data_IF_728171426273
#
_entry.id   IF_728171426273
#
_cell.length_a   1.000
_cell.length_b   1.000
_cell.length_c   1.000
_cell.angle_alpha   90.00
_cell.angle_beta   90.00
_cell.angle_gamma   90.00
#
_symmetry.space_group_name_H-M   'P 1'
#
loop_
_entity.id
_entity.type
_entity.pdbx_description
1 polymer ?
#
# COMPACT_ATOMS: atom_id res chain seq x y z
N UNK A 1 4.94 22.54 -22.61
CA UNK A 1 5.92 22.17 -21.17
C UNK A 1 4.94 20.91 -21.74
N UNK A 2 5.49 19.70 -21.57
CA UNK A 2 4.46 18.33 -21.55
C UNK A 2 4.44 18.12 -20.24
N UNK A 3 3.19 18.16 -19.73
CA UNK A 3 2.16 17.78 -18.61
C UNK A 3 3.04 16.56 -18.22
N UNK A 4 3.96 16.57 -16.62
CA UNK A 4 4.38 15.34 -16.26
C UNK A 4 3.17 14.65 -15.99
N UNK A 5 3.33 12.98 -16.47
CA UNK A 5 2.75 12.03 -16.68
C UNK A 5 2.67 12.16 -14.94
N UNK A 6 1.30 11.96 -14.22
CA UNK A 6 1.36 11.28 -13.16
C UNK A 6 2.17 10.10 -12.12
N UNK A 7 2.42 10.35 -11.51
CA UNK A 7 3.00 9.19 -10.44
C UNK A 7 2.40 8.05 -9.45
N UNK A 8 2.21 7.23 -9.82
CA UNK A 8 1.34 6.48 -8.99
C UNK A 8 2.26 5.90 -8.06
N UNK A 9 1.74 5.90 -6.66
CA UNK A 9 2.37 5.20 -5.34
C UNK A 9 1.09 4.60 -4.96
N UNK A 10 1.66 3.65 -4.57
CA UNK A 10 0.85 2.56 -3.70
C UNK A 10 1.06 2.52 -2.10
N UNK A 11 0.13 2.86 -0.87
CA UNK A 11 -0.18 2.83 0.21
C UNK A 11 -0.82 1.91 0.86
N UNK A 12 0.03 1.08 1.82
CA UNK A 12 -0.49 -0.38 2.01
C UNK A 12 0.16 -0.32 3.36
N UNK A 13 -0.55 -1.80 4.00
CA UNK A 13 -0.51 -1.58 5.88
C UNK A 13 -1.75 -2.21 6.60
N UNK A 14 -1.45 -2.54 7.97
CA UNK A 14 -2.66 -2.59 8.50
C UNK A 14 -3.62 -1.65 8.95
N UNK A 15 -5.00 -2.08 9.19
CA UNK A 15 -5.58 -1.46 9.58
C UNK A 15 -5.37 -0.70 11.55
N UNK A 16 -5.56 0.86 11.18
CA UNK A 16 -5.17 1.56 12.47
C UNK A 16 -3.87 2.08 12.53
N UNK A 17 -3.22 1.59 11.35
CA UNK A 17 -1.26 1.91 11.48
C UNK A 17 -1.01 3.28 10.99
N UNK A 18 -2.65 4.02 10.64
CA UNK A 18 -2.45 5.48 9.74
C UNK A 18 -2.64 5.55 8.48
N UNK A 19 -2.41 4.75 7.75
CA UNK A 19 -2.28 4.77 6.29
C UNK A 19 -2.88 6.02 5.74
N UNK A 20 -4.22 6.70 6.14
CA UNK A 20 -5.20 7.61 5.78
C UNK A 20 -4.18 8.98 6.09
N UNK A 21 -3.87 8.95 6.98
CA UNK A 21 -2.87 9.97 7.69
C UNK A 21 -1.78 10.95 6.68
N UNK A 22 -1.04 9.56 6.61
CA UNK A 22 -0.46 9.09 5.52
C UNK A 22 -0.33 9.88 4.28
N UNK A 23 -1.54 9.49 3.82
CA UNK A 23 -2.11 10.02 2.19
C UNK A 23 -2.53 11.85 2.60
N UNK A 24 -3.19 11.66 3.76
CA UNK A 24 -3.99 13.34 4.05
C UNK A 24 -2.45 14.05 4.25
N UNK A 25 -1.19 13.76 4.27
CA UNK A 25 0.03 14.32 4.75
C UNK A 25 0.27 14.35 3.24
N UNK A 26 -0.04 13.68 2.47
CA UNK A 26 0.04 13.93 0.64
C UNK A 26 -0.63 14.51 0.15
N UNK A 27 -1.91 14.96 0.28
CA UNK A 27 -3.18 15.32 -0.66
C UNK A 27 -2.91 16.88 -0.60
N UNK A 28 -1.93 17.44 -0.11
CA UNK A 28 -2.28 19.42 -0.13
C UNK A 28 -0.61 18.98 -1.61
N UNK A 29 -1.74 19.25 -2.59
CA UNK A 29 -1.23 19.95 -3.81
C UNK A 29 0.35 19.80 -4.45
N UNK A 30 0.26 18.84 -5.31
CA UNK A 30 1.60 18.51 -6.65
C UNK A 30 2.74 18.36 -5.04
N UNK A 31 3.13 16.88 -4.78
CA UNK A 31 4.54 16.85 -3.95
C UNK A 31 5.56 17.02 -4.71
N UNK A 32 6.00 18.56 -4.07
CA UNK A 32 7.51 19.13 -5.23
C UNK A 32 7.15 19.26 -6.48
N UNK A 33 5.89 19.41 -6.54
CA UNK A 33 5.42 19.85 -8.48
C UNK A 33 5.06 18.77 -8.65
N UNK A 34 4.82 18.00 -8.63
CA UNK A 34 4.51 16.29 -9.33
C UNK A 34 2.94 15.70 -8.73
N UNK A 35 2.48 15.45 -9.67
CA UNK A 35 0.97 15.04 -9.39
C UNK A 35 0.94 13.44 -9.16
N UNK A 36 0.53 13.04 -8.35
CA UNK A 36 0.92 10.93 -7.65
C UNK A 36 -0.26 11.28 -7.13
N UNK A 37 -0.97 9.46 -8.00
CA UNK A 37 -2.29 8.40 -7.53
C UNK A 37 -1.48 8.09 -6.65
N UNK A 38 -2.17 7.93 -5.06
CA UNK A 38 -2.15 7.28 -4.01
C UNK A 38 -3.55 6.37 -3.70
N UNK A 39 -2.87 4.83 -3.88
CA UNK A 39 -4.08 4.36 -3.67
C UNK A 39 -3.86 3.50 -2.49
N UNK A 40 -4.75 3.45 -1.28
CA UNK A 40 -5.15 3.05 0.26
C UNK A 40 -5.85 1.75 -0.29
N UNK A 41 -4.71 0.51 -0.53
CA UNK A 41 -4.76 -0.59 0.03
C UNK A 41 -5.85 -1.70 1.30
N UNK A 42 -6.36 -0.77 1.46
CA UNK A 42 -7.71 -1.79 2.20
C UNK A 42 -8.18 -3.20 1.58
N UNK A 43 -7.74 -4.16 2.60
CA UNK A 43 -8.85 -5.00 2.18
C UNK A 43 -8.68 -6.47 1.73
N UNK A 44 -6.93 -6.82 1.14
CA UNK A 44 -6.08 -8.17 0.71
C UNK A 44 -5.69 -8.89 1.90
N UNK A 45 -6.40 -8.53 2.94
CA UNK A 45 -5.95 -9.63 4.55
C UNK A 45 -6.64 -9.15 5.87
N UNK A 46 -7.22 -8.35 5.67
CA UNK A 46 -8.38 -7.87 6.83
C UNK A 46 -9.70 -8.04 7.07
N UNK A 47 -9.83 -9.23 7.40
CA UNK A 47 -11.34 -9.00 7.26
C UNK A 47 -12.41 -10.21 6.36
N UNK A 48 -12.06 -11.03 5.52
CA UNK A 48 -12.81 -11.74 4.67
C UNK A 48 -13.41 -12.95 5.79
N UNK A 49 -14.34 -12.34 6.41
CA UNK A 49 -15.03 -13.70 7.08
C UNK A 49 -16.76 -14.23 6.23
N UNK A 50 -16.66 -13.82 5.78
CA UNK A 50 -17.67 -14.43 4.69
C UNK A 50 -17.59 -13.92 2.61
N UNK A 51 -17.91 -15.34 2.21
CA UNK A 51 -18.13 -15.29 0.63
C UNK A 51 -18.11 -13.96 0.25
N UNK A 52 -19.61 -13.46 -0.01
CA UNK A 52 -19.61 -12.08 -0.46
C UNK A 52 -18.63 -10.93 -0.55
N UNK A 53 -18.12 -11.16 0.49
CA UNK A 53 -16.67 -10.08 0.33
C UNK A 53 -15.69 -10.41 -0.31
N UNK A 54 -15.27 -11.48 -0.29
CA UNK A 54 -14.43 -11.82 -1.49
C UNK A 54 -14.48 -12.06 -2.86
N UNK A 55 -15.74 -12.19 -3.74
CA UNK A 55 -15.76 -11.77 -4.95
C UNK A 55 -15.73 -10.05 -5.33
N UNK A 56 -16.64 -9.25 -4.45
CA UNK A 56 -16.40 -7.70 -4.30
C UNK A 56 -14.75 -7.57 -3.99
N UNK A 57 -13.69 -7.96 -2.96
CA UNK A 57 -12.55 -8.26 -3.06
C UNK A 57 -11.48 -8.08 -4.36
N UNK A 58 -11.95 -9.20 -5.10
CA UNK A 58 -11.24 -9.67 -6.34
C UNK A 58 -11.45 -8.58 -7.51
N UNK A 59 -12.64 -8.32 -7.24
CA UNK A 59 -13.57 -6.92 -8.35
C UNK A 59 -13.12 -6.01 -8.56
N UNK A 60 -12.83 -5.62 -6.73
CA UNK A 60 -12.21 -4.23 -6.68
C UNK A 60 -10.12 -4.40 -7.30
N UNK A 61 -9.74 -5.46 -6.70
CA UNK A 61 -8.19 -5.37 -7.21
C UNK A 61 -7.97 -6.12 -8.49
N UNK A 62 -9.42 -6.45 -9.42
CA UNK A 62 -8.80 -6.24 -10.96
C UNK A 62 -9.42 -5.22 -11.64
N UNK A 63 -10.19 -3.87 -11.28
CA UNK A 63 -10.48 -2.44 -10.94
C UNK A 63 -9.08 -1.62 -11.05
N UNK A 64 -8.47 -1.94 -9.99
CA UNK A 64 -7.28 -1.33 -9.56
C UNK A 64 -6.31 -1.61 -10.53
N UNK A 65 -5.67 -2.71 -10.74
CA UNK A 65 -4.87 -3.46 -11.43
C UNK A 65 -4.77 -3.12 -13.26
N UNK A 66 -6.39 -2.94 -13.13
CA UNK A 66 -6.55 -2.04 -14.56
C UNK A 66 -6.21 -0.59 -14.60
N UNK A 67 -6.75 0.00 -14.01
CA UNK A 67 -6.41 1.63 -13.46
C UNK A 67 -5.08 1.77 -13.47
N UNK A 68 -4.44 0.69 -12.71
CA UNK A 68 -2.46 1.33 -12.89
C UNK A 68 -1.70 0.88 -14.63
N UNK A 69 -2.41 0.00 -14.46
CA UNK A 69 -1.88 -0.75 -15.99
C UNK A 69 -2.19 0.47 -16.72
N UNK A 70 -3.20 1.11 -17.25
CA UNK A 70 -3.89 2.07 -18.22
C UNK A 70 -2.81 3.58 -17.59
N UNK A 71 -2.60 3.99 -16.31
CA UNK A 71 -1.86 5.17 -15.98
C UNK A 71 -0.19 4.96 -15.55
N UNK A 72 0.44 4.25 -16.53
CA UNK A 72 1.65 4.56 -16.45
C UNK A 72 2.07 3.45 -15.70
N UNK A 73 1.42 2.15 -14.17
CA UNK A 73 2.17 1.41 -13.59
C UNK A 73 2.70 2.15 -12.15
N UNK A 74 3.00 1.60 -11.47
CA UNK A 74 3.40 1.68 -9.99
C UNK A 74 4.80 2.56 -10.34
N UNK A 75 5.14 3.14 -9.45
CA UNK A 75 6.46 3.78 -9.62
C UNK A 75 7.26 3.54 -7.94
N UNK A 76 6.71 3.75 -7.16
CA UNK A 76 6.75 3.61 -5.27
C UNK A 76 5.41 2.59 -4.75
N UNK A 77 6.42 1.37 -3.78
CA UNK A 77 5.06 0.97 -3.04
C UNK A 77 5.76 1.65 -1.44
N UNK A 78 4.67 2.11 -0.92
CA UNK A 78 4.76 2.98 0.87
C UNK A 78 4.16 2.08 1.36
N UNK A 79 4.92 0.87 2.42
CA UNK A 79 4.71 0.42 3.39
C UNK A 79 4.43 1.19 4.92
N UNK A 80 3.26 1.13 5.25
CA UNK A 80 3.27 1.90 6.39
C UNK A 80 2.68 1.16 7.85
N UNK A 81 3.56 1.40 8.77
CA UNK A 81 3.74 0.73 10.05
C UNK A 81 3.45 1.10 11.41
N UNK A 82 2.99 1.16 12.12
CA UNK A 82 2.40 1.70 13.43
C UNK A 82 4.17 1.08 14.54
N UNK A 83 4.78 2.24 14.79
CA UNK A 83 6.08 1.72 15.95
C UNK A 83 5.69 0.70 16.76
N UNK A 84 6.13 -0.06 17.19
CA UNK A 84 5.50 -1.07 18.09
C UNK A 84 6.05 -3.07 17.58
N UNK A 85 5.21 -3.90 18.12
CA UNK A 85 6.06 -5.28 18.38
C UNK A 85 6.01 -5.82 16.48
N UNK A 86 7.39 -6.52 15.92
CA UNK A 86 6.56 -6.80 14.40
C UNK A 86 5.94 -8.09 14.62
N UNK A 87 5.27 -8.12 13.87
CA UNK A 87 4.05 -8.91 13.80
C UNK A 87 4.42 -9.98 12.35
N UNK A 88 4.02 -10.95 12.69
CA UNK A 88 3.63 -12.03 11.51
C UNK A 88 2.63 -11.44 10.34
N UNK A 89 1.48 -10.97 10.39
CA UNK A 89 0.94 -10.28 9.56
C UNK A 89 1.22 -9.17 8.78
N UNK A 90 2.40 -8.70 9.51
CA UNK A 90 3.21 -6.86 8.66
C UNK A 90 4.19 -8.06 7.41
N UNK A 91 4.72 -9.14 7.84
CA UNK A 91 5.64 -9.61 7.15
C UNK A 91 4.47 -10.65 5.72
N UNK A 92 3.55 -10.74 6.25
CA UNK A 92 2.57 -11.47 5.09
C UNK A 92 2.14 -10.35 4.30
N UNK A 93 1.77 -9.08 4.74
CA UNK A 93 1.42 -7.96 3.72
C UNK A 93 2.80 -7.73 2.73
N UNK A 94 3.95 -7.73 3.43
CA UNK A 94 5.33 -7.42 2.99
C UNK A 94 5.49 -8.20 1.88
N UNK A 95 5.14 -9.08 1.93
CA UNK A 95 5.77 -9.95 0.64
C UNK A 95 4.52 -10.43 -0.08
N UNK A 96 3.68 -10.12 -0.05
CA UNK A 96 2.28 -9.43 -1.01
C UNK A 96 2.59 -8.85 -2.15
N UNK A 97 2.23 -7.63 -0.86
CA UNK A 97 2.45 -6.30 -2.21
C UNK A 97 4.04 -6.05 -2.68
N UNK A 98 5.05 -6.62 -1.79
CA UNK A 98 6.61 -6.32 -2.06
C UNK A 98 6.56 -7.81 -3.36
N UNK A 99 6.75 -8.82 -3.27
CA UNK A 99 7.09 -9.64 -3.99
C UNK A 99 5.92 -10.01 -4.70
N UNK A 100 4.24 -10.51 -4.20
CA UNK A 100 2.97 -10.65 -5.31
C UNK A 100 2.68 -9.66 -6.25
N UNK A 101 2.78 -8.23 -5.62
CA UNK A 101 1.59 -7.30 -6.12
C UNK A 101 3.27 -6.90 -7.19
N UNK A 102 4.32 -6.15 -6.63
CA UNK A 102 5.40 -5.33 -7.97
C UNK A 102 6.54 -6.41 -7.66
N UNK A 103 6.45 -7.75 -8.08
CA UNK A 103 7.51 -8.92 -8.26
C UNK A 103 8.74 -8.67 -8.14
N UNK A 104 9.06 -7.53 -6.75
CA UNK A 104 10.24 -6.94 -6.30
C UNK A 104 10.84 -5.99 -7.71
N UNK A 105 9.97 -5.24 -8.57
CA UNK A 105 10.63 -4.52 -9.53
C UNK A 105 10.55 -3.00 -9.32
N UNK A 106 9.70 -2.79 -8.17
CA UNK A 106 9.57 -1.49 -8.00
C UNK A 106 9.67 -1.11 -6.31
N UNK A 107 10.61 0.51 -6.42
CA UNK A 107 11.16 0.34 -5.03
C UNK A 107 10.33 0.30 -3.07
N UNK A 108 10.24 -0.18 -2.59
CA UNK A 108 9.94 -0.31 -1.58
C UNK A 108 10.53 0.61 -0.51
N UNK A 109 9.78 1.83 0.57
CA UNK A 109 9.89 2.00 1.79
C UNK A 109 9.07 1.97 2.78
N UNK A 110 9.69 2.22 4.16
CA UNK A 110 8.40 2.12 4.87
C UNK A 110 8.51 3.47 5.75
N UNK A 111 6.85 3.79 6.08
CA UNK A 111 6.92 5.04 6.75
C UNK A 111 6.15 4.41 8.46
N UNK A 112 6.99 4.55 9.71
CA UNK A 112 6.30 4.42 10.58
C UNK A 112 5.61 5.53 11.37
N UNK A 113 4.72 5.20 11.58
CA UNK A 113 3.40 6.33 12.98
C UNK A 113 3.63 5.78 14.50
N UNK A 114 3.56 6.59 14.96
CA UNK A 114 3.13 6.82 16.26
C UNK A 114 4.61 7.05 17.17
N UNK A 115 5.71 7.56 16.17
CA UNK A 115 7.08 8.32 16.46
C UNK A 115 6.90 9.35 17.67
N UNK A 116 5.72 9.66 17.69
CA UNK A 116 5.19 11.32 18.56
C UNK A 116 6.58 11.03 19.84
N UNK A 117 6.02 9.95 20.32
CA UNK A 117 7.06 9.68 22.40
C UNK A 117 8.27 9.58 22.01
N UNK A 118 8.99 10.11 21.40
CA UNK A 118 10.32 9.35 21.05
C UNK A 118 11.30 11.08 21.42
N UNK A 119 12.52 10.56 22.82
CA UNK A 119 12.65 11.72 23.46
C UNK A 119 13.44 12.77 22.76
N UNK A 120 13.95 12.96 21.20
CA UNK A 120 14.70 13.87 21.12
C UNK A 120 14.33 14.15 19.21
N UNK A 121 14.27 12.76 18.48
CA UNK A 121 13.97 12.59 17.09
C UNK A 121 13.05 11.51 16.71
N UNK A 122 12.08 11.73 16.18
CA UNK A 122 10.88 10.27 15.84
C UNK A 122 11.91 9.43 15.02
N UNK A 123 12.92 9.65 14.17
CA UNK A 123 14.09 8.83 13.29
C UNK A 123 14.34 7.67 14.52
N UNK A 124 14.63 7.93 15.95
CA UNK A 124 15.41 7.07 16.85
C UNK A 124 14.70 5.64 17.41
N UNK A 125 13.62 5.32 16.51
CA UNK A 125 12.59 4.46 16.74
C UNK A 125 13.15 3.37 15.78
N UNK A 126 13.47 3.70 14.55
CA UNK A 126 13.90 3.36 13.46
C UNK A 126 15.59 2.56 13.71
N UNK A 127 16.46 3.39 14.04
CA UNK A 127 17.41 2.95 14.28
C UNK A 127 17.77 1.60 15.76
N UNK A 128 16.91 1.47 16.42
CA UNK A 128 16.72 0.55 17.44
C UNK A 128 15.65 -0.86 16.74
N UNK A 129 15.15 -0.64 15.79
CA UNK A 129 14.05 -1.57 15.20
C UNK A 129 14.55 -2.09 14.00
N UNK A 130 15.29 -1.55 12.82
CA UNK A 130 15.32 -1.70 11.64
C UNK A 130 15.93 -3.22 11.51
N UNK A 131 17.00 -3.32 12.42
CA UNK A 131 17.72 -5.17 12.12
C UNK A 131 16.70 -6.12 12.67
N UNK A 132 15.17 -6.07 13.52
CA UNK A 132 14.24 -6.78 13.05
C UNK A 132 13.87 -7.18 12.08
N UNK A 133 13.22 -5.92 10.99
CA UNK A 133 12.88 -6.15 9.97
C UNK A 133 13.51 -6.56 8.95
N UNK A 134 14.85 -6.51 8.88
CA UNK A 134 16.18 -7.06 8.43
C UNK A 134 15.95 -8.55 8.31
N UNK A 135 16.25 -8.79 9.32
CA UNK A 135 15.90 -10.41 10.12
C UNK A 135 14.85 -11.17 9.82
N UNK A 136 13.16 -10.18 9.48
CA UNK A 136 12.52 -11.36 8.90
C UNK A 136 12.40 -10.89 7.35
N UNK A 137 13.34 -10.24 6.85
CA UNK A 137 13.66 -10.64 5.34
C UNK A 137 13.02 -9.07 4.71
N UNK A 138 12.69 -8.42 5.83
CA UNK A 138 11.89 -7.10 5.17
C UNK A 138 13.21 -5.76 4.93
N UNK A 139 13.09 -5.27 4.01
CA UNK A 139 14.02 -4.43 3.43
C UNK A 139 13.64 -3.29 2.53
N UNK A 140 13.88 -2.31 2.97
CA UNK A 140 13.46 -0.85 2.60
C UNK A 140 14.43 0.12 1.73
N UNK A 141 14.05 0.97 0.60
CA UNK A 141 14.96 1.69 0.25
C UNK A 141 15.17 3.14 0.83
N UNK A 142 14.38 3.47 1.99
CA UNK A 142 14.08 4.33 2.52
C UNK A 142 13.57 4.35 3.83
N UNK A 143 13.12 5.01 4.97
CA UNK A 143 12.30 5.05 6.09
C UNK A 143 11.63 6.41 6.25
N UNK A 144 10.88 6.94 6.99
CA UNK A 144 10.93 7.97 7.61
C UNK A 144 9.47 7.69 8.70
N UNK A 145 10.08 8.00 9.58
CA UNK A 145 9.21 8.41 11.37
C UNK A 145 8.65 9.41 11.40
N UNK A 146 7.27 9.14 11.54
CA UNK A 146 6.66 10.55 11.35
C UNK A 146 5.22 10.43 12.73
N UNK A 147 4.84 11.81 13.06
CA UNK A 147 3.59 11.99 14.04
C UNK A 147 2.46 12.13 13.05
N UNK A 148 1.43 11.31 12.46
CA UNK A 148 0.59 11.36 12.27
C UNK A 148 -0.94 11.63 12.82
N UNK A 149 -0.17 12.68 14.40
CA UNK A 149 -2.01 12.93 15.45
C UNK A 149 -1.31 14.44 16.00
N UNK A 150 -2.22 15.20 15.43
CA UNK A 150 -1.84 16.42 16.18
C UNK A 150 -1.90 16.81 17.84
N UNK A 151 -2.23 15.61 18.54
CA UNK A 151 -2.58 15.60 19.49
C UNK A 151 -3.36 16.23 20.15
N UNK A 152 -3.62 17.07 21.78
CA UNK A 152 -4.51 17.37 22.28
C UNK A 152 -4.56 18.98 21.69
N UNK A 153 -5.56 19.70 22.04
CA UNK A 153 -5.72 21.27 22.41
C UNK A 153 -5.07 22.28 23.34
N UNK A 154 -3.76 22.04 23.16
CA UNK A 154 -2.90 23.15 24.35
C UNK A 154 -3.20 24.42 24.31
N UNK A 155 -2.92 25.15 25.47
CA UNK A 155 -2.95 26.82 25.44
C UNK A 155 -2.11 27.41 24.26
N UNK A 156 -1.24 26.93 23.77
CA UNK A 156 -0.52 26.94 22.63
C UNK A 156 -1.00 26.79 20.67
N UNK A 157 -2.16 25.79 20.90
CA UNK A 157 -2.52 25.05 19.97
C UNK A 157 -2.10 23.61 20.27
N UNK A 158 -2.11 23.01 19.01
CA UNK A 158 -2.13 21.11 19.23
C UNK A 158 -0.90 20.93 19.48
N UNK A 159 -0.55 20.03 20.46
CA UNK A 159 0.83 19.52 21.22
C UNK A 159 1.99 19.09 20.14
N UNK A 160 1.41 18.85 18.98
CA UNK A 160 2.35 17.69 17.85
C UNK A 160 2.31 18.33 16.47
N UNK A 161 1.88 19.96 16.56
CA UNK A 161 1.69 20.71 15.16
C UNK A 161 2.95 20.50 14.44
N UNK A 162 3.97 21.13 14.87
CA UNK A 162 5.27 20.82 14.46
C UNK A 162 5.69 19.89 14.17
N UNK A 163 5.50 18.79 14.69
CA UNK A 163 5.82 17.44 14.30
C UNK A 163 5.08 17.00 13.14
N UNK A 164 3.77 17.12 13.26
CA UNK A 164 2.59 16.72 12.17
C UNK A 164 3.52 17.13 11.02
N UNK A 165 3.92 18.89 10.94
CA UNK A 165 4.67 19.17 9.53
C UNK A 165 5.51 18.94 9.31
N UNK A 166 6.59 18.68 10.02
CA UNK A 166 7.98 17.98 10.06
C UNK A 166 7.52 16.59 9.02
N UNK A 167 6.39 15.78 9.71
CA UNK A 167 6.16 14.37 8.76
C UNK A 167 5.82 14.82 7.75
N UNK A 168 5.11 15.84 7.43
CA UNK A 168 4.52 16.13 5.89
C UNK A 168 5.94 16.17 4.73
N UNK A 169 6.73 17.30 5.52
CA UNK A 169 8.09 17.25 4.88
C UNK A 169 8.78 15.99 4.28
N UNK A 170 9.07 15.46 5.48
CA UNK A 170 9.82 13.79 5.41
C UNK A 170 8.94 12.82 4.47
N UNK A 171 7.52 12.47 4.31
CA UNK A 171 7.18 11.82 4.12
C UNK A 171 6.83 11.79 2.69
N UNK A 172 6.97 13.41 1.91
CA UNK A 172 7.06 14.18 0.24
C UNK A 172 8.23 13.83 -0.12
N UNK A 173 9.47 14.09 1.03
CA UNK A 173 10.81 13.42 0.34
C UNK A 173 11.31 12.03 -0.06
N UNK A 174 10.19 11.22 1.04
CA UNK A 174 11.13 9.93 1.02
C UNK A 174 10.23 9.62 -0.23
N UNK A 175 9.07 9.91 -0.74
CA UNK A 175 8.62 9.25 -1.71
C UNK A 175 8.78 10.09 -3.13
N UNK A 176 9.34 11.44 -3.27
CA UNK A 176 10.30 11.88 -4.21
C UNK A 176 11.48 11.09 -4.69
N UNK A 177 12.02 10.86 -3.89
CA UNK A 177 13.28 10.83 -3.65
C UNK A 177 13.94 9.15 -3.82
N UNK A 178 13.05 8.44 -3.84
CA UNK A 178 12.78 6.77 -4.01
C UNK A 178 11.99 6.45 -4.98
N UNK A 179 10.77 7.06 -5.83
CA UNK A 179 10.21 6.26 -6.87
C UNK A 179 10.89 6.48 -7.94
N UNK A 180 10.86 5.78 -8.66
CA UNK A 180 11.26 5.36 -10.13
C UNK A 180 11.04 6.27 -11.30
N UNK A 181 11.67 6.74 -12.14
CA UNK A 181 11.10 7.63 -13.23
C UNK A 181 9.96 6.76 -13.67
N UNK A 182 10.09 5.41 -14.56
CA UNK A 182 9.17 4.73 -15.03
C UNK A 182 8.58 4.20 -13.88
N UNK A 183 7.11 3.79 -14.54
CA UNK A 183 6.52 2.90 -13.40
C UNK A 183 6.09 1.36 -14.25
N UNK A 184 6.16 0.62 -13.25
CA UNK A 184 5.97 -0.66 -13.64
C UNK A 184 4.62 -0.94 -13.83
N UNK A 185 4.33 -1.86 -14.90
CA UNK A 185 2.90 -2.29 -15.24
C UNK A 185 2.84 -3.50 -15.61
N UNK A 186 1.59 -4.17 -15.47
CA UNK A 186 1.63 -5.63 -15.69
C UNK A 186 0.40 -5.57 -16.52
N UNK A 187 -0.29 -6.12 -17.70
CA UNK A 187 -2.00 -6.95 -17.94
C UNK A 187 -2.47 -6.80 -16.63
N UNK A 188 -3.45 -6.88 -16.76
CA UNK A 188 -4.49 -6.87 -15.06
C UNK A 188 -5.02 -8.55 -14.85
N UNK A 189 -4.86 -9.38 -15.96
CA UNK A 189 -5.52 -10.35 -15.63
C UNK A 189 -3.85 -11.19 -15.30
N UNK A 190 -2.91 -11.59 -16.04
CA UNK A 190 -1.51 -12.23 -15.46
C UNK A 190 -1.28 -11.59 -13.90
N UNK A 191 -1.36 -10.36 -13.78
CA UNK A 191 -1.22 -9.72 -12.75
C UNK A 191 -1.54 -9.75 -11.27
N UNK A 192 -3.70 -10.34 -11.48
CA UNK A 192 -4.30 -10.42 -10.57
C UNK A 192 -4.10 -12.12 -10.34
N UNK A 193 -3.83 -12.96 -11.32
CA UNK A 193 -2.93 -14.10 -10.68
C UNK A 193 -2.06 -14.20 -9.71
N UNK A 194 -1.14 -13.56 -9.88
CA UNK A 194 -0.14 -13.36 -9.64
C UNK A 194 -0.24 -13.12 -8.10
N UNK A 195 -0.77 -12.10 -7.46
CA UNK A 195 -1.58 -11.47 -6.40
C UNK A 195 -2.08 -12.55 -5.51
N UNK A 196 -2.81 -13.26 -6.29
CA UNK A 196 -3.51 -14.12 -5.66
C UNK A 196 -2.99 -15.44 -5.49
N UNK A 197 -1.96 -15.95 -6.18
CA UNK A 197 -1.22 -16.88 -5.96
C UNK A 197 -0.57 -16.62 -4.42
N UNK A 198 0.20 -15.83 -4.55
CA UNK A 198 0.36 -14.92 -3.04
C UNK A 198 -0.06 -14.93 -2.32
N UNK A 199 -1.34 -14.69 -2.08
CA UNK A 199 -2.13 -14.48 -1.26
C UNK A 199 -2.51 -16.09 -0.78
N UNK A 200 -3.01 -16.83 -1.50
CA UNK A 200 -3.32 -18.47 -1.09
C UNK A 200 -2.38 -18.85 -0.25
N UNK A 201 -1.01 -18.63 -0.76
CA UNK A 201 0.30 -19.43 0.09
C UNK A 201 0.54 -18.50 1.24
N UNK A 202 -0.28 -17.14 1.52
CA UNK A 202 0.58 -16.71 2.69
C UNK A 202 -0.36 -16.65 3.68
N UNK A 203 -1.87 -16.73 3.37
CA UNK A 203 -2.77 -16.42 4.13
C UNK A 203 -3.71 -18.43 4.06
N UNK A 204 -3.15 -18.79 4.75
CA UNK A 204 -3.92 -20.53 4.68
C UNK A 204 -5.48 -20.06 5.60
N UNK A 205 -6.36 -20.45 4.25
CA UNK A 205 -7.88 -20.28 4.51
C UNK A 205 -8.21 -19.92 3.12
N UNK A 206 -8.29 -20.31 1.91
CA UNK A 206 -8.98 -19.82 0.62
C UNK A 206 -10.36 -19.23 0.72
N UNK A 207 -10.38 -18.36 -0.25
CA UNK A 207 -11.69 -17.69 -0.30
C UNK A 207 -12.35 -18.79 -0.38
N UNK A 208 -14.06 -18.52 0.21
CA UNK A 208 -14.90 -19.72 -0.30
C UNK A 208 -14.60 -18.99 -2.17
N UNK A 209 -14.44 -19.79 -2.62
CA UNK A 209 -14.38 -19.52 -4.17
C UNK A 209 -15.86 -19.67 -4.97
N UNK A 210 -17.11 -18.91 -4.50
CA UNK A 210 -18.48 -19.43 -5.56
C UNK A 210 -17.34 -19.13 -6.98
N UNK A 211 -17.71 -20.05 -7.89
CA UNK A 211 -17.18 -19.34 -9.24
C UNK A 211 -18.04 -18.87 -9.98
N UNK A 212 -19.38 -19.44 -9.49
CA UNK A 212 -20.50 -18.64 -10.18
C UNK A 212 -20.61 -17.16 -10.04
N UNK A 213 -20.44 -16.81 -8.51
CA UNK A 213 -21.10 -15.50 -7.92
C UNK A 213 -19.90 -14.73 -8.28
N UNK A 214 -18.61 -15.17 -8.00
CA UNK A 214 -17.51 -14.42 -9.15
C UNK A 214 -17.76 -13.86 -10.20
N UNK A 215 -17.94 -14.88 -11.12
CA UNK A 215 -17.75 -14.95 -12.59
C UNK A 215 -18.92 -13.69 -12.77
N UNK A 216 -19.92 -13.68 -12.45
CA UNK A 216 -21.22 -12.92 -11.85
C UNK A 216 -20.89 -11.19 -12.04
N UNK A 217 -20.00 -11.52 -10.85
CA UNK A 217 -19.75 -9.67 -10.57
C UNK A 217 -18.59 -9.42 -10.97
N UNK A 218 -17.88 -10.34 -11.88
CA UNK A 218 -17.02 -9.31 -13.33
C UNK A 218 -17.66 -9.12 -14.27
N UNK A 219 -18.52 -9.53 -14.67
CA UNK A 219 -19.73 -9.11 -15.75
C UNK A 219 -20.17 -8.18 -15.74
N UNK A 220 -21.08 -7.89 -13.97
CA UNK A 220 -21.35 -6.82 -13.99
C UNK A 220 -21.06 -5.73 -13.45
N UNK A 221 -19.08 -6.07 -13.50
CA UNK A 221 -18.43 -4.70 -12.94
C UNK A 221 -17.93 -4.22 -14.83
N UNK A 222 -18.32 -4.56 -16.14
CA UNK A 222 -17.92 -4.73 -16.88
C UNK A 222 -16.89 -5.39 -17.68
N UNK A 223 -16.04 -6.04 -16.94
CA UNK A 223 -14.95 -6.97 -17.58
C UNK A 223 -16.02 -7.68 -18.70
N UNK A 224 -15.16 -8.05 -20.03
CA UNK A 224 -15.52 -8.68 -21.00
C UNK A 224 -15.78 -10.07 -20.45
N UNK A 225 -16.89 -11.23 -20.84
CA UNK A 225 -17.16 -12.51 -20.63
C UNK A 225 -15.65 -13.36 -20.89
N UNK A 226 -14.56 -13.07 -22.09
CA UNK A 226 -13.44 -13.32 -22.30
C UNK A 226 -12.50 -12.83 -21.42
N UNK A 227 -12.58 -12.02 -21.04
CA UNK A 227 -11.58 -11.46 -20.21
C UNK A 227 -12.20 -12.39 -17.96
N UNK A 228 -13.25 -12.11 -17.84
CA UNK A 228 -14.01 -12.83 -16.77
C UNK A 228 -13.49 -13.90 -17.00
N UNK A 229 -13.75 -15.15 -18.14
CA UNK A 229 -13.74 -16.89 -18.05
C UNK A 229 -11.74 -16.61 -18.03
N UNK A 230 -10.94 -16.06 -18.40
CA UNK A 230 -9.48 -16.02 -18.45
C UNK A 230 -9.30 -15.43 -16.84
N UNK A 231 -9.75 -14.35 -16.00
CA UNK A 231 -9.26 -14.58 -14.76
C UNK A 231 -9.53 -15.75 -14.30
N UNK A 232 -10.92 -16.20 -14.19
CA UNK A 232 -11.77 -17.35 -13.89
C UNK A 232 -10.59 -19.00 -13.70
N UNK A 233 -10.20 -18.82 -15.03
CA UNK A 233 -9.09 -20.27 -15.44
C UNK A 233 -7.72 -19.92 -14.54
N UNK A 234 -7.69 -18.49 -14.61
CA UNK A 234 -5.90 -18.17 -13.95
C UNK A 234 -6.28 -18.46 -12.56
N UNK A 235 -7.44 -18.28 -11.74
CA UNK A 235 -7.48 -18.32 -9.98
C UNK A 235 -8.13 -19.82 -9.70
N UNK A 236 -8.32 -20.58 -10.85
CA UNK A 236 -8.21 -22.53 -10.22
C UNK A 236 -7.02 -23.05 -10.37
#
# INVERSE_FOLDING_TARGET
MPMETSKTVVVFGETGVGKSSVINTCYSVAIKGHTYNLHDTIGLGEDSTGTMGNSKAIVNLYNLLTLLSKNGGVHLLVFVVRSGRLKETMKKNYDLFYKGFCETKIPIVVVVTGCEGESNDMDQWWGRNRQFFEKAGMTFRGHACVCAFKGRLGKHGYVNKDLVEQSRELVKDLIVRHRKADGWKKPPAPWLTQVWYFFLNLFKGGLPWDSIETYLNLLSSGISHVEAFNIMKAMK
#
